data_IF_002452773081
#
_entry.id   IF_002452773081
#
_cell.length_a   1.000
_cell.length_b   1.000
_cell.length_c   1.000
_cell.angle_alpha   90.00
_cell.angle_beta   90.00
_cell.angle_gamma   90.00
#
_symmetry.space_group_name_H-M   'P 1'
#
loop_
_entity.id
_entity.type
_entity.pdbx_description
1 polymer ?
#
# COMPACT_ATOMS: atom_id res chain seq x y z
N UNK A 1 11.88 -1.80 -19.28
CA UNK A 1 11.34 -0.44 -19.52
C UNK A 1 12.06 0.29 -20.89
N UNK A 2 11.20 0.48 -22.14
CA UNK A 2 11.74 1.25 -22.95
C UNK A 2 11.78 2.75 -22.93
N UNK A 3 12.77 3.25 -23.00
CA UNK A 3 12.82 4.57 -22.52
C UNK A 3 13.73 5.03 -24.26
N UNK A 4 13.67 6.37 -24.41
CA UNK A 4 13.98 6.81 -25.35
C UNK A 4 15.30 8.54 -25.18
N UNK A 5 16.43 8.05 -25.84
CA UNK A 5 17.05 9.66 -25.25
C UNK A 5 17.11 10.10 -26.71
N UNK A 6 17.93 11.52 -26.42
CA UNK A 6 18.18 12.04 -27.68
C UNK A 6 19.80 12.61 -27.68
N UNK A 7 19.83 11.68 -28.59
CA UNK A 7 21.41 12.46 -28.93
C UNK A 7 21.64 13.22 -30.45
N UNK A 8 21.78 14.37 -30.07
CA UNK A 8 21.27 15.62 -30.98
C UNK A 8 20.40 15.54 -31.33
N UNK A 9 19.93 15.70 -32.89
CA UNK A 9 18.34 15.87 -33.38
C UNK A 9 17.88 14.16 -33.68
N UNK A 10 18.59 12.99 -33.67
CA UNK A 10 18.07 11.78 -33.95
C UNK A 10 17.62 10.81 -32.46
N UNK A 11 16.22 10.42 -32.18
CA UNK A 11 15.72 9.67 -31.50
C UNK A 11 16.63 7.99 -31.10
N UNK A 12 17.48 8.22 -30.50
CA UNK A 12 17.52 6.49 -30.11
C UNK A 12 16.40 5.61 -29.53
N UNK A 13 16.45 4.43 -29.76
CA UNK A 13 15.53 3.33 -28.82
C UNK A 13 16.62 2.95 -28.09
N UNK A 14 16.78 2.70 -26.82
CA UNK A 14 17.40 2.24 -25.95
C UNK A 14 16.90 0.97 -24.88
N UNK A 15 17.22 -0.34 -24.79
CA UNK A 15 16.92 -1.30 -23.84
C UNK A 15 17.39 -0.64 -22.65
N UNK A 16 16.82 -0.54 -21.20
CA UNK A 16 17.25 -0.56 -19.78
C UNK A 16 17.33 -1.44 -18.95
N UNK A 17 18.02 -1.95 -18.76
CA UNK A 17 18.26 -2.85 -17.02
C UNK A 17 18.62 -2.13 -15.90
N UNK A 18 17.65 -2.12 -14.82
CA UNK A 18 17.58 -1.58 -13.74
C UNK A 18 19.03 -1.29 -12.98
N UNK A 19 20.10 -1.93 -13.61
CA UNK A 19 21.03 -1.80 -12.75
C UNK A 19 22.65 -0.87 -13.17
N UNK A 20 22.43 -0.42 -14.46
CA UNK A 20 23.15 0.77 -14.36
C UNK A 20 22.52 2.06 -15.32
N UNK A 21 22.55 2.80 -14.72
CA UNK A 21 22.33 4.04 -15.02
C UNK A 21 23.36 4.92 -15.89
N UNK A 22 23.16 4.79 -16.98
CA UNK A 22 24.70 5.61 -17.50
C UNK A 22 24.32 6.94 -18.17
N UNK A 23 24.31 7.85 -17.34
CA UNK A 23 24.10 9.59 -18.01
C UNK A 23 25.16 9.36 -18.82
N UNK A 24 24.67 9.68 -20.40
CA UNK A 24 25.72 10.13 -21.22
C UNK A 24 25.53 11.64 -20.76
N UNK A 25 26.48 12.90 -20.24
CA UNK A 25 26.25 13.51 -20.67
C UNK A 25 26.74 14.87 -22.04
N UNK A 26 25.45 15.31 -23.10
CA UNK A 26 26.25 16.43 -23.56
C UNK A 26 26.36 17.40 -23.38
N UNK A 27 26.63 18.44 -24.70
CA UNK A 27 27.25 19.68 -24.26
C UNK A 27 26.86 20.94 -23.77
N UNK A 28 25.15 20.07 -23.18
CA UNK A 28 24.42 21.10 -22.51
C UNK A 28 24.10 20.35 -20.79
N UNK A 29 25.23 20.00 -20.13
CA UNK A 29 25.10 19.27 -18.98
C UNK A 29 24.44 20.16 -17.84
N UNK A 30 24.15 21.71 -17.59
CA UNK A 30 23.43 22.53 -17.11
C UNK A 30 22.16 22.05 -17.26
N UNK A 31 21.35 21.98 -18.15
CA UNK A 31 20.02 21.94 -18.25
C UNK A 31 19.76 20.36 -17.84
N UNK A 32 20.61 19.23 -18.19
CA UNK A 32 19.97 17.81 -17.91
C UNK A 32 20.37 17.78 -16.15
N UNK A 33 21.27 18.77 -15.85
CA UNK A 33 21.28 18.32 -14.30
C UNK A 33 20.27 18.82 -13.25
N UNK A 34 19.42 20.26 -14.40
CA UNK A 34 18.79 21.28 -13.70
C UNK A 34 17.04 20.24 -13.66
N UNK A 35 17.00 19.84 -14.92
CA UNK A 35 15.67 18.72 -15.25
C UNK A 35 16.36 17.32 -14.02
N UNK A 36 17.35 17.11 -13.44
CA UNK A 36 17.62 15.74 -12.72
C UNK A 36 17.19 16.39 -11.30
N UNK A 37 18.07 17.72 -10.84
CA UNK A 37 17.63 18.64 -9.91
C UNK A 37 15.97 18.60 -9.69
N UNK A 38 15.16 18.94 -10.68
CA UNK A 38 13.43 19.01 -10.97
C UNK A 38 13.26 17.65 -10.24
N UNK A 39 13.36 16.46 -11.26
CA UNK A 39 13.21 15.52 -10.76
C UNK A 39 13.31 14.78 -9.51
N UNK A 40 14.23 14.59 -8.85
CA UNK A 40 14.95 14.29 -7.42
C UNK A 40 14.18 15.08 -6.63
N UNK A 41 14.26 16.70 -6.72
CA UNK A 41 12.94 16.87 -6.11
C UNK A 41 11.57 16.82 -5.55
N UNK A 42 11.07 16.10 -6.50
CA UNK A 42 9.39 15.85 -7.12
C UNK A 42 9.70 14.11 -5.86
N UNK A 43 10.82 13.82 -6.68
CA UNK A 43 11.16 12.33 -5.51
C UNK A 43 11.27 11.95 -4.09
N UNK A 44 12.08 13.43 -3.96
CA UNK A 44 11.85 13.32 -2.22
C UNK A 44 10.55 13.23 -1.58
N UNK A 45 9.49 14.08 -1.96
CA UNK A 45 8.59 14.18 -1.49
C UNK A 45 7.57 12.86 -2.08
N UNK A 46 8.02 12.22 -2.70
CA UNK A 46 7.74 10.81 -3.59
C UNK A 46 8.39 9.45 -3.03
N UNK A 47 9.14 9.36 -2.03
CA UNK A 47 10.41 8.33 -1.44
C UNK A 47 9.59 6.95 -1.37
N UNK A 48 10.15 6.21 -1.59
CA UNK A 48 9.77 4.62 -1.24
C UNK A 48 9.43 4.22 0.12
N UNK A 49 9.04 3.55 0.60
CA UNK A 49 9.01 3.46 1.74
C UNK A 49 10.06 1.93 1.81
N UNK A 50 11.20 2.02 2.97
CA UNK A 50 12.47 2.02 3.10
C UNK A 50 13.60 2.03 2.39
N UNK A 51 13.36 2.95 1.75
CA UNK A 51 14.39 3.81 1.32
C UNK A 51 14.99 5.17 2.69
N UNK A 52 16.31 5.55 2.84
CA UNK A 52 16.63 5.97 3.38
C UNK A 52 16.92 7.63 2.84
N UNK A 53 16.18 8.55 3.45
CA UNK A 53 16.11 9.56 2.70
C UNK A 53 17.65 10.50 2.65
N UNK A 54 18.58 10.29 3.17
CA UNK A 54 20.06 10.46 3.48
C UNK A 54 20.69 9.72 3.10
N UNK A 55 20.54 8.64 2.53
CA UNK A 55 21.40 8.26 1.39
C UNK A 55 20.93 8.46 0.32
N UNK A 56 19.55 9.00 -0.20
CA UNK A 56 19.23 9.39 -1.58
C UNK A 56 20.00 10.41 -1.65
N UNK A 57 20.00 11.62 -0.94
CA UNK A 57 20.91 13.15 -0.88
C UNK A 57 21.81 12.54 -1.36
N UNK A 58 23.17 11.93 -0.52
CA UNK A 58 24.46 11.13 -1.21
C UNK A 58 23.84 10.57 -1.84
N UNK A 59 23.05 9.60 -3.26
CA UNK A 59 23.61 9.22 -3.86
C UNK A 59 23.69 10.19 -5.13
N UNK A 60 22.41 10.81 -5.15
CA UNK A 60 22.06 12.31 -5.86
C UNK A 60 23.98 13.25 -6.17
N UNK A 61 24.17 13.76 -4.60
CA UNK A 61 25.58 14.11 -4.45
C UNK A 61 26.50 13.70 -4.88
N UNK A 62 26.67 12.21 -4.68
CA UNK A 62 27.58 11.79 -6.14
C UNK A 62 27.40 11.63 -7.43
N UNK A 63 26.11 11.35 -7.75
CA UNK A 63 26.11 11.66 -9.31
C UNK A 63 26.49 13.20 -9.88
N UNK A 64 25.78 13.72 -9.23
CA UNK A 64 26.73 15.73 -9.45
C UNK A 64 27.92 15.85 -9.51
N UNK A 65 28.78 15.07 -8.27
CA UNK A 65 30.18 15.43 -8.19
C UNK A 65 30.81 14.33 -9.50
N UNK A 66 30.41 13.48 -9.84
CA UNK A 66 30.67 12.89 -10.89
C UNK A 66 30.49 13.15 -12.11
N UNK A 67 29.39 14.03 -12.37
CA UNK A 67 29.50 15.03 -13.12
C UNK A 67 30.09 15.65 -13.14
N UNK A 68 30.95 16.38 -12.32
CA UNK A 68 31.43 17.55 -12.36
C UNK A 68 32.84 18.05 -13.67
N UNK A 69 32.97 18.73 -13.40
CA UNK A 69 34.24 19.05 -14.77
C UNK A 69 35.54 19.19 -13.80
N UNK A 70 35.67 19.36 -12.35
CA UNK A 70 36.51 19.44 -11.22
C UNK A 70 37.35 21.04 -11.63
N UNK A 71 37.20 21.84 -12.54
CA UNK A 71 37.76 23.05 -12.69
C UNK A 71 37.76 24.12 -11.22
N UNK A 72 36.71 24.08 -10.72
CA UNK A 72 36.48 25.09 -9.48
C UNK A 72 36.74 24.64 -8.32
N UNK A 73 37.11 24.83 -6.98
CA UNK A 73 37.30 24.33 -5.44
C UNK A 73 35.97 23.90 -5.26
N UNK A 74 34.56 24.50 -5.32
CA UNK A 74 33.41 24.44 -4.26
C UNK A 74 33.15 22.99 -4.82
N UNK A 75 33.09 22.75 -6.03
CA UNK A 75 32.62 21.36 -6.76
C UNK A 75 33.45 20.72 -6.51
N UNK A 76 35.18 20.36 -7.02
CA UNK A 76 35.65 19.24 -7.35
C UNK A 76 36.27 19.01 -5.79
N UNK A 77 36.23 20.39 -4.46
CA UNK A 77 36.48 19.82 -3.28
C UNK A 77 35.66 19.42 -2.01
N UNK A 78 34.83 21.02 -2.57
CA UNK A 78 33.21 20.65 -1.96
C UNK A 78 32.50 19.55 -1.54
N UNK A 79 32.16 19.29 -3.19
CA UNK A 79 31.14 17.98 -2.87
C UNK A 79 31.52 16.74 -2.21
N UNK A 80 32.81 16.65 -2.95
CA UNK A 80 33.45 15.79 -1.83
C UNK A 80 33.23 15.71 -0.54
N UNK A 81 34.34 17.18 0.04
CA UNK A 81 33.42 16.83 1.01
C UNK A 81 31.90 16.84 2.26
N UNK A 82 31.14 17.52 1.05
CA UNK A 82 29.81 16.77 1.63
C UNK A 82 29.27 15.19 1.09
N UNK A 83 30.54 14.77 0.72
CA UNK A 83 29.55 13.33 0.56
C UNK A 83 30.60 12.45 1.79
N UNK A 84 31.89 13.12 2.04
CA UNK A 84 32.32 12.29 3.54
C UNK A 84 31.45 12.13 4.74
N UNK A 85 30.72 13.83 5.02
CA UNK A 85 30.17 14.35 6.24
C UNK A 85 28.73 13.14 5.73
N UNK A 86 28.14 13.07 4.99
CA UNK A 86 26.80 12.64 4.66
C UNK A 86 27.43 10.96 4.86
N UNK A 87 28.41 10.59 4.27
CA UNK A 87 29.23 9.15 5.02
C UNK A 87 28.59 8.89 6.41
N UNK A 88 29.85 10.08 7.24
CA UNK A 88 29.62 9.94 8.70
C UNK A 88 28.05 9.97 9.07
N UNK A 89 27.47 10.32 8.41
CA UNK A 89 25.99 10.30 8.95
C UNK A 89 25.11 8.88 9.32
N UNK A 90 25.47 8.58 7.90
CA UNK A 90 24.77 7.18 7.52
C UNK A 90 25.74 6.13 8.45
N UNK A 91 26.85 6.28 8.55
CA UNK A 91 27.61 5.55 9.39
C UNK A 91 27.67 5.58 11.04
N UNK A 92 27.22 6.46 11.19
CA UNK A 92 26.86 6.53 13.29
C UNK A 92 27.77 7.35 13.59
N UNK A 93 28.69 7.99 12.99
CA UNK A 93 29.98 8.72 13.46
C UNK A 93 29.77 10.34 13.39
N UNK A 94 29.05 10.79 12.70
CA UNK A 94 28.53 12.02 12.94
C UNK A 94 28.31 12.36 14.47
N UNK A 95 27.77 14.40 14.34
CA UNK A 95 27.68 14.33 15.57
C UNK A 95 26.41 15.79 15.37
N UNK A 96 25.24 16.57 16.37
CA UNK A 96 25.06 17.40 15.21
C UNK A 96 25.69 18.64 15.06
N UNK A 97 26.88 18.78 15.26
CA UNK A 97 28.06 19.96 15.00
C UNK A 97 28.16 19.28 13.50
N UNK A 98 28.61 18.22 12.73
CA UNK A 98 28.55 18.12 11.73
C UNK A 98 27.47 17.89 10.79
N UNK A 99 25.90 17.93 11.12
CA UNK A 99 25.01 18.79 10.21
C UNK A 99 25.22 19.85 9.95
N UNK A 100 25.69 21.09 10.74
CA UNK A 100 25.95 22.25 10.94
C UNK A 100 27.08 22.55 10.12
N UNK A 101 27.91 21.39 9.97
CA UNK A 101 29.00 21.58 8.69
C UNK A 101 28.72 21.34 7.63
N UNK A 102 27.76 20.53 7.13
CA UNK A 102 26.99 20.21 6.35
C UNK A 102 26.54 21.65 5.80
N UNK A 103 25.80 22.01 6.40
CA UNK A 103 25.07 23.15 6.06
C UNK A 103 25.51 24.58 5.68
N UNK A 104 26.66 24.52 6.23
CA UNK A 104 27.96 25.63 6.29
C UNK A 104 28.50 25.62 4.66
N UNK A 105 29.21 24.37 4.57
CA UNK A 105 29.59 24.00 3.51
C UNK A 105 28.86 23.87 2.50
N UNK A 106 27.56 23.40 2.82
CA UNK A 106 26.73 23.30 1.31
C UNK A 106 26.12 24.91 0.94
N UNK A 107 25.94 25.52 2.00
CA UNK A 107 26.04 27.19 2.10
C UNK A 107 27.15 27.75 0.91
N UNK A 108 28.19 27.65 1.28
CA UNK A 108 29.53 27.87 0.53
C UNK A 108 29.61 27.40 -0.61
N UNK A 109 29.14 26.46 -0.79
CA UNK A 109 29.31 26.05 -2.40
C UNK A 109 28.12 26.28 -3.09
N UNK A 110 27.31 26.57 -2.82
CA UNK A 110 25.76 27.21 -3.43
C UNK A 110 26.32 28.48 -3.51
N UNK A 111 26.98 29.33 -3.25
CA UNK A 111 27.31 30.81 -3.51
C UNK A 111 28.63 31.04 -4.36
N UNK A 112 29.52 30.16 -4.10
CA UNK A 112 30.98 30.39 -4.90
C UNK A 112 30.97 29.55 -6.22
N UNK A 113 30.19 28.23 -6.11
CA UNK A 113 30.17 27.42 -7.78
C UNK A 113 29.99 28.26 -8.78
N UNK A 114 30.89 27.95 -9.79
CA UNK A 114 30.73 28.80 -11.31
C UNK A 114 29.57 28.32 -11.46
N UNK A 115 28.75 27.36 -12.52
CA UNK A 115 28.20 26.39 -12.66
C UNK A 115 26.85 25.41 -12.12
N UNK A 116 25.79 25.34 -12.87
CA UNK A 116 24.48 24.75 -11.86
C UNK A 116 24.94 23.32 -11.43
N UNK A 117 25.83 22.58 -11.65
CA UNK A 117 26.42 21.10 -11.06
C UNK A 117 26.59 21.72 -9.78
N UNK A 118 27.52 22.61 -9.00
CA UNK A 118 28.07 23.12 -7.68
C UNK A 118 26.67 23.42 -7.06
N UNK A 119 25.79 24.76 -7.69
CA UNK A 119 24.82 25.42 -6.80
C UNK A 119 23.98 24.39 -6.94
N UNK A 120 23.59 23.63 -7.44
CA UNK A 120 21.84 23.05 -7.73
C UNK A 120 22.26 21.63 -6.80
N UNK A 121 23.59 21.27 -6.69
CA UNK A 121 23.55 19.92 -6.01
C UNK A 121 23.84 20.32 -4.33
N UNK A 122 24.47 22.43 -4.21
CA UNK A 122 24.65 21.98 -2.99
C UNK A 122 22.71 22.54 -2.32
N UNK A 123 21.81 23.24 -2.98
CA UNK A 123 21.09 23.81 -3.11
C UNK A 123 20.21 22.73 -2.57
N UNK A 124 19.87 21.31 -3.18
CA UNK A 124 18.97 20.37 -2.83
C UNK A 124 19.69 19.79 -1.66
N UNK A 125 20.95 19.99 -1.37
CA UNK A 125 21.14 19.15 0.00
C UNK A 125 20.66 20.01 0.88
N UNK A 126 20.84 21.31 1.04
CA UNK A 126 20.45 22.54 1.72
C UNK A 126 18.95 22.51 1.76
N UNK A 127 18.20 22.16 0.91
CA UNK A 127 16.34 21.62 1.04
C UNK A 127 15.92 20.63 1.25
N UNK A 128 17.04 19.46 1.29
CA UNK A 128 16.77 17.86 1.71
C UNK A 128 16.83 18.21 3.81
N UNK A 129 18.56 18.63 3.60
CA UNK A 129 18.58 19.47 5.19
C UNK A 129 17.72 19.96 6.34
N UNK A 130 16.52 20.49 5.35
CA UNK A 130 15.64 21.64 6.41
C UNK A 130 14.41 20.89 5.93
N UNK A 131 14.09 20.07 5.13
CA UNK A 131 12.63 19.56 4.97
C UNK A 131 12.74 18.09 5.11
N UNK A 132 14.11 17.32 5.55
CA UNK A 132 14.00 16.18 6.25
C UNK A 132 15.10 15.94 7.32
N UNK A 133 14.67 17.13 8.31
CA UNK A 133 15.76 17.44 9.79
C UNK A 133 15.97 16.39 10.47
N UNK A 134 14.28 15.90 10.73
CA UNK A 134 14.10 14.99 11.93
C UNK A 134 14.74 13.52 11.32
N UNK A 135 14.83 13.11 9.91
CA UNK A 135 15.35 11.99 9.27
C UNK A 135 17.05 12.08 9.99
N UNK A 136 17.93 13.14 9.59
CA UNK A 136 19.36 13.49 9.84
C UNK A 136 19.48 13.75 11.33
N UNK A 137 18.50 14.14 12.11
CA UNK A 137 18.64 13.90 14.24
C UNK A 137 18.44 12.85 14.28
N UNK A 138 17.53 11.71 13.92
CA UNK A 138 17.12 10.08 14.12
C UNK A 138 18.74 9.72 13.97
N UNK A 139 19.39 9.89 12.47
CA UNK A 139 20.53 9.34 12.48
C UNK A 139 22.16 9.29 13.26
N UNK A 140 22.03 11.04 13.82
CA UNK A 140 22.76 11.57 14.83
C UNK A 140 22.43 11.21 15.85
N UNK A 141 21.45 11.51 16.78
CA UNK A 141 21.37 11.03 17.83
C UNK A 141 21.01 9.77 18.48
N UNK A 142 19.90 9.22 17.36
CA UNK A 142 19.14 7.72 17.49
C UNK A 142 19.79 6.60 17.00
N UNK A 143 21.09 6.46 16.29
CA UNK A 143 21.92 5.79 15.38
C UNK A 143 21.29 5.22 14.59
N UNK A 144 20.02 5.54 14.22
CA UNK A 144 19.06 4.58 13.02
C UNK A 144 17.98 5.63 12.37
N UNK A 145 18.05 5.23 10.99
CA UNK A 145 17.40 5.50 10.39
C UNK A 145 15.39 5.16 10.96
N UNK A 146 14.46 6.63 10.98
CA UNK A 146 12.89 6.71 11.49
C UNK A 146 12.17 6.89 10.54
N UNK A 147 12.39 7.79 8.84
CA UNK A 147 11.45 8.36 8.95
C UNK A 147 10.96 7.52 7.56
N UNK A 148 11.96 6.36 6.91
CA UNK A 148 11.44 5.85 5.89
C UNK A 148 10.88 4.76 6.25
N UNK A 149 10.16 3.88 7.21
CA UNK A 149 9.76 3.01 7.94
C UNK A 149 8.48 3.11 8.18
N UNK A 150 8.26 4.51 8.91
CA UNK A 150 6.94 4.80 9.04
C UNK A 150 6.23 5.56 7.80
N UNK A 151 6.70 5.86 6.53
CA UNK A 151 6.04 6.34 5.61
C UNK A 151 4.58 5.30 5.25
N UNK A 152 3.41 5.93 5.00
CA UNK A 152 2.36 4.59 4.46
C UNK A 152 2.42 4.56 3.53
N UNK A 153 2.80 3.45 3.06
CA UNK A 153 2.66 2.76 1.06
C UNK A 153 1.16 3.18 0.57
N UNK A 154 1.61 4.23 -0.37
CA UNK A 154 0.38 4.55 -0.55
C UNK A 154 -0.75 3.85 -1.33
N UNK A 155 -0.63 2.21 -1.77
CA UNK A 155 -1.37 1.36 -1.88
C UNK A 155 -1.68 0.73 -1.13
N UNK A 156 -1.64 0.61 -0.06
CA UNK A 156 -1.99 -0.13 1.31
C UNK A 156 -2.52 1.01 2.21
N UNK A 157 -2.02 2.45 2.67
CA UNK A 157 -2.73 3.31 2.95
C UNK A 157 -4.26 3.10 2.18
N UNK A 158 -4.31 3.19 1.25
CA UNK A 158 -6.04 3.71 0.24
C UNK A 158 -6.56 2.19 0.27
N UNK A 159 -5.88 1.28 0.36
CA UNK A 159 -7.01 -0.14 0.72
C UNK A 159 -7.69 -0.07 1.91
N UNK A 160 -9.01 -0.09 1.69
CA UNK A 160 -9.81 0.17 3.24
C UNK A 160 -9.74 -1.17 4.05
N UNK A 161 -9.27 -2.22 3.37
CA UNK A 161 -8.13 -3.44 4.51
C UNK A 161 -7.04 -3.19 5.00
N UNK A 162 -6.07 -2.25 4.28
CA UNK A 162 -4.79 -1.85 4.77
C UNK A 162 -3.78 -3.70 4.17
N UNK A 163 -4.54 -4.18 3.21
CA UNK A 163 -3.52 -5.35 3.00
C UNK A 163 -2.69 -5.50 2.48
N UNK A 164 -1.22 -6.27 2.88
CA UNK A 164 0.28 -5.71 2.49
C UNK A 164 0.02 -5.83 0.59
N UNK A 165 -0.37 -5.37 0.07
CA UNK A 165 0.24 -5.02 -1.36
C UNK A 165 1.24 -5.27 -1.83
N UNK A 166 2.03 -4.78 -1.49
CA UNK A 166 4.06 -4.96 -1.83
C UNK A 166 4.51 -6.55 -2.18
N UNK A 167 3.85 -7.11 -0.54
CA UNK A 167 4.19 -8.55 -0.30
C UNK A 167 3.35 -9.15 -1.35
N UNK A 168 2.11 -9.03 -1.20
CA UNK A 168 1.44 -9.98 -1.98
C UNK A 168 1.92 -10.04 -3.12
N UNK A 169 2.31 -9.24 -4.04
CA UNK A 169 2.67 -8.70 -5.49
C UNK A 169 4.08 -9.96 -5.62
N UNK A 170 4.98 -9.49 -4.65
CA UNK A 170 6.30 -9.95 -4.68
C UNK A 170 5.90 -11.68 -4.30
N UNK A 171 5.17 -11.98 -3.69
CA UNK A 171 5.03 -13.70 -3.75
C UNK A 171 4.14 -13.98 -4.98
N UNK A 172 3.03 -13.23 -5.46
CA UNK A 172 2.88 -14.03 -6.60
C UNK A 172 4.01 -13.75 -8.12
N UNK A 173 4.48 -12.84 -8.37
CA UNK A 173 6.09 -12.80 -8.59
C UNK A 173 6.96 -13.85 -8.68
N UNK A 174 6.65 -14.19 -7.75
CA UNK A 174 7.67 -15.30 -7.04
C UNK A 174 6.59 -16.73 -7.73
N UNK A 175 5.55 -16.73 -7.95
CA UNK A 175 5.25 -18.03 -8.43
C UNK A 175 4.13 -18.66 -6.81
N UNK A 176 4.64 -17.78 -5.59
CA UNK A 176 4.23 -18.57 -4.17
C UNK A 176 2.53 -17.97 -4.14
N UNK A 177 1.63 -18.44 -4.89
CA UNK A 177 0.66 -18.01 -4.73
C UNK A 177 -0.31 -18.53 -3.25
N UNK A 178 -0.34 -19.61 -2.91
CA UNK A 178 -0.79 -20.02 -1.58
C UNK A 178 -0.48 -19.05 -0.62
N UNK A 179 0.77 -18.39 -0.41
CA UNK A 179 1.51 -17.63 0.59
C UNK A 179 1.45 -16.08 0.00
N UNK A 180 0.56 -15.67 -1.39
CA UNK A 180 0.34 -14.44 -1.49
C UNK A 180 -0.93 -14.29 -0.86
N UNK A 181 -1.76 -15.33 -1.27
CA UNK A 181 -3.56 -15.75 -0.25
C UNK A 181 -3.36 -15.79 0.79
N UNK A 182 -2.25 -16.06 1.54
CA UNK A 182 -2.43 -16.30 3.11
C UNK A 182 -1.57 -14.98 3.77
N UNK A 183 -1.13 -13.98 3.12
CA UNK A 183 -0.66 -13.25 3.61
C UNK A 183 -2.01 -11.80 3.52
N UNK A 184 -2.81 -12.24 2.23
CA UNK A 184 -3.80 -11.23 1.79
C UNK A 184 -5.07 -11.75 3.36
N UNK A 185 -4.79 -12.81 3.25
CA UNK A 185 -6.24 -13.48 4.61
C UNK A 185 -5.93 -12.60 6.02
N UNK A 186 -4.50 -12.10 6.10
CA UNK A 186 -4.05 -11.83 7.68
C UNK A 186 -5.28 -10.31 7.29
N UNK A 187 -5.09 -9.71 6.60
CA UNK A 187 -6.22 -8.23 6.78
C UNK A 187 -7.45 -7.91 5.87
N UNK A 188 -7.81 -9.49 4.87
CA UNK A 188 -9.17 -9.32 4.58
C UNK A 188 -9.08 -11.60 3.92
N UNK A 189 -10.47 -11.74 4.87
CA UNK A 189 -10.89 -12.85 4.87
C UNK A 189 -11.46 -13.37 3.45
N UNK A 190 -11.50 -12.56 2.71
CA UNK A 190 -12.25 -12.48 1.19
C UNK A 190 -11.82 -12.49 0.27
N UNK A 191 -10.27 -13.23 -0.41
CA UNK A 191 -9.71 -12.64 -1.00
C UNK A 191 -9.85 -12.77 -2.45
N UNK A 192 -11.00 -13.69 -2.90
CA UNK A 192 -11.27 -13.80 -4.07
C UNK A 192 -12.42 -13.00 -4.22
N UNK A 193 -13.40 -12.94 -3.05
CA UNK A 193 -14.13 -11.51 -3.47
C UNK A 193 -13.30 -10.27 -4.33
N UNK A 194 -12.31 -10.20 -3.26
CA UNK A 194 -12.39 -8.91 -3.73
C UNK A 194 -11.41 -8.95 -4.84
N UNK A 195 -10.22 -9.99 -5.69
CA UNK A 195 -10.17 -10.50 -6.50
C UNK A 195 -10.68 -9.90 -7.92
N UNK A 196 -12.34 -10.20 -7.69
CA UNK A 196 -13.39 -10.58 -8.60
C UNK A 196 -14.12 -9.08 -9.10
N UNK A 197 -14.33 -8.41 -7.87
CA UNK A 197 -15.50 -7.02 -7.71
C UNK A 197 -14.74 -5.87 -6.92
N UNK A 198 -13.82 -5.93 -6.62
CA UNK A 198 -13.11 -4.67 -5.76
C UNK A 198 -12.64 -3.87 -6.72
N UNK A 199 -13.36 -2.46 -6.28
CA UNK A 199 -13.36 -1.37 -7.47
C UNK A 199 -11.19 -0.54 -7.21
N UNK A 200 -10.67 -1.30 -6.67
CA UNK A 200 -9.25 -1.10 -6.64
C UNK A 200 -8.21 0.12 -6.27
N UNK A 201 -8.99 1.14 -5.20
CA UNK A 201 -8.84 2.06 -5.27
C UNK A 201 -7.18 2.70 -5.17
N UNK A 202 -6.32 1.10 -4.55
CA UNK A 202 -4.69 1.40 -4.14
C UNK A 202 -4.34 1.93 -5.36
N UNK A 203 -4.57 1.27 -6.80
CA UNK A 203 -4.55 1.42 -7.97
C UNK A 203 -4.14 3.20 -8.55
N UNK A 204 -5.29 3.70 -7.93
CA UNK A 204 -5.16 5.16 -8.46
C UNK A 204 -4.48 6.21 -7.30
N UNK A 205 -3.65 5.77 -6.28
CA UNK A 205 -2.92 6.26 -5.64
C UNK A 205 -1.28 5.52 -5.88
N UNK A 206 -1.14 4.55 -6.76
CA UNK A 206 -0.14 3.86 -7.16
C UNK A 206 0.75 4.91 -7.98
N UNK A 207 2.23 4.83 -7.04
CA UNK A 207 3.23 5.64 -7.85
C UNK A 207 3.76 5.54 -8.63
N UNK A 208 3.55 4.50 -9.16
CA UNK A 208 3.88 3.53 -10.84
C UNK A 208 3.23 4.69 -11.77
N UNK A 209 2.08 5.37 -11.52
CA UNK A 209 1.53 6.54 -11.83
C UNK A 209 2.23 7.56 -12.52
N UNK A 210 3.36 7.89 -11.92
CA UNK A 210 4.14 9.52 -11.82
C UNK A 210 5.49 8.77 -13.08
N UNK A 211 5.37 7.81 -13.30
CA UNK A 211 6.01 7.49 -14.12
C UNK A 211 5.72 6.98 -15.85
N UNK A 212 4.58 5.73 -15.74
CA UNK A 212 3.73 5.25 -16.99
C UNK A 212 2.32 5.35 -16.71
N UNK A 213 2.28 4.38 -15.56
CA UNK A 213 0.84 3.79 -15.16
C UNK A 213 0.68 2.27 -14.54
N UNK A 214 -0.41 2.71 -13.44
CA UNK A 214 -0.21 1.79 -11.95
C UNK A 214 0.25 0.54 -12.25
N UNK A 215 0.55 -0.39 -11.18
CA UNK A 215 0.41 -2.10 -11.46
C UNK A 215 -0.73 -2.21 -11.36
N UNK A 216 -1.16 -3.19 -12.42
CA UNK A 216 -2.72 -4.28 -12.07
C UNK A 216 -2.34 -4.93 -11.07
N UNK A 217 -2.81 -4.04 -10.18
CA UNK A 217 -2.88 -4.54 -8.38
C UNK A 217 -3.88 -5.66 -8.43
N UNK A 218 -5.03 -5.36 -8.81
CA UNK A 218 -5.97 -5.99 -8.42
C UNK A 218 -6.05 -7.71 -9.21
N UNK A 219 -5.36 -7.03 -10.65
CA UNK A 219 -5.19 -8.31 -11.65
C UNK A 219 -3.83 -9.33 -11.09
N UNK A 220 -3.20 -9.46 -10.47
CA UNK A 220 -2.17 -9.74 -9.51
C UNK A 220 -2.85 -10.26 -8.76
N UNK A 221 -3.91 -9.64 -7.70
CA UNK A 221 -4.15 -10.48 -6.32
C UNK A 221 -5.38 -11.36 -7.36
N UNK A 222 -6.05 -11.33 -8.86
CA UNK A 222 -6.83 -12.57 -8.96
C UNK A 222 -5.85 -13.36 -9.78
N UNK A 223 -4.85 -13.24 -10.11
CA UNK A 223 -3.93 -14.78 -10.75
C UNK A 223 -3.27 -15.07 -9.15
N UNK A 224 -3.02 -14.49 -7.86
CA UNK A 224 -2.65 -15.27 -6.64
C UNK A 224 -3.81 -16.44 -6.66
N UNK A 225 -5.40 -15.54 -6.57
CA UNK A 225 -6.44 -16.62 -5.97
C UNK A 225 -6.64 -17.47 -7.34
N UNK A 226 -6.54 -17.41 -8.23
CA UNK A 226 -6.84 -18.29 -9.48
C UNK A 226 -5.84 -19.67 -9.74
N UNK A 227 -4.32 -19.44 -9.22
CA UNK A 227 -3.33 -20.24 -9.48
C UNK A 227 -3.20 -21.03 -8.08
N UNK A 228 -3.19 -20.31 -7.31
CA UNK A 228 -3.37 -20.80 -5.73
C UNK A 228 -4.15 -22.65 -5.30
N UNK A 229 -3.88 -23.17 -4.63
CA UNK A 229 -4.30 -23.99 -4.05
C UNK A 229 -5.57 -23.77 -2.79
N UNK A 230 -6.47 -23.35 -3.30
CA UNK A 230 -7.27 -22.62 -1.99
C UNK A 230 -7.27 -23.88 -0.80
N UNK A 231 -7.71 -25.04 -1.27
CA UNK A 231 -7.75 -26.13 -0.01
C UNK A 231 -6.30 -26.50 0.49
N UNK A 232 -4.94 -26.39 -0.36
CA UNK A 232 -3.97 -26.28 0.74
C UNK A 232 -3.61 -25.54 1.96
N UNK A 233 -4.35 -24.29 1.61
CA UNK A 233 -3.97 -22.98 2.82
C UNK A 233 -4.87 -23.39 3.82
N UNK A 234 -3.68 -23.59 5.16
CA UNK A 234 -4.09 -23.82 6.25
C UNK A 234 -4.26 -22.86 7.32
N UNK A 235 -5.84 -22.64 7.87
CA UNK A 235 -6.37 -21.98 8.55
C UNK A 235 -5.43 -21.64 9.90
N UNK A 236 -4.84 -20.41 10.14
CA UNK A 236 -3.71 -19.75 11.28
C UNK A 236 -4.55 -20.21 12.37
N UNK A 237 -3.63 -20.54 13.66
CA UNK A 237 -3.71 -21.08 14.48
C UNK A 237 -4.69 -20.04 15.68
N UNK A 238 -5.79 -20.84 16.66
CA UNK A 238 -6.23 -19.67 17.15
C UNK A 238 -5.23 -18.87 18.34
N UNK A 239 -6.01 -18.78 19.08
CA UNK A 239 -5.39 -17.95 20.15
C UNK A 239 -6.31 -18.63 21.63
N UNK A 240 -5.33 -18.69 22.82
CA UNK A 240 -6.29 -19.79 23.85
C UNK A 240 -8.03 -19.12 24.05
N UNK A 241 -8.34 -20.40 24.08
CA UNK A 241 -10.11 -20.04 24.41
C UNK A 241 -10.26 -18.59 25.76
N UNK A 242 -10.92 -17.86 25.06
CA UNK A 242 -11.50 -16.67 26.14
C UNK A 242 -12.27 -17.33 26.88
N UNK A 243 -12.95 -18.53 26.64
CA UNK A 243 -14.36 -18.54 27.29
C UNK A 243 -15.99 -17.46 26.74
N UNK A 244 -15.06 -17.05 26.32
CA UNK A 244 -16.55 -15.44 25.29
C UNK A 244 -17.32 -15.84 24.24
N UNK A 245 -18.30 -16.34 24.40
CA UNK A 245 -19.54 -16.13 23.37
C UNK A 245 -19.90 -15.08 23.05
N UNK A 246 -20.19 -15.39 21.39
CA UNK A 246 -20.67 -13.86 20.38
C UNK A 246 -21.64 -14.17 19.28
N UNK A 247 -22.67 -13.34 19.94
CA UNK A 247 -23.74 -13.59 18.83
C UNK A 247 -23.51 -12.62 17.96
N UNK A 248 -23.64 -13.02 16.38
CA UNK A 248 -23.33 -12.27 15.07
C UNK A 248 -24.70 -11.82 14.53
N UNK A 249 -25.19 -11.31 14.37
CA UNK A 249 -26.44 -11.06 13.63
C UNK A 249 -25.86 -10.39 11.82
N UNK A 250 -26.52 -10.90 11.08
CA UNK A 250 -26.25 -11.25 9.54
C UNK A 250 -25.20 -12.06 9.03
N UNK A 251 -25.14 -13.09 8.36
CA UNK A 251 -23.82 -13.99 7.59
C UNK A 251 -23.37 -12.84 6.28
N UNK A 252 -23.60 -12.00 6.17
CA UNK A 252 -22.72 -11.20 5.12
C UNK A 252 -21.62 -10.90 5.22
N UNK A 253 -20.57 -10.12 4.22
CA UNK A 253 -19.51 -9.59 4.47
C UNK A 253 -18.78 -9.40 5.98
N UNK A 254 -19.43 -8.10 6.71
CA UNK A 254 -18.98 -7.55 7.50
C UNK A 254 -19.49 -8.82 8.88
N UNK A 255 -20.28 -9.26 9.07
CA UNK A 255 -20.47 -10.33 9.98
C UNK A 255 -19.82 -11.34 10.13
N UNK A 256 -19.15 -11.83 8.74
CA UNK A 256 -18.64 -12.93 8.60
C UNK A 256 -16.67 -12.90 8.75
N UNK A 257 -16.21 -11.73 8.36
CA UNK A 257 -14.72 -11.12 8.84
C UNK A 257 -14.71 -10.53 10.33
N UNK A 258 -15.81 -10.35 11.09
CA UNK A 258 -16.13 -10.75 12.48
C UNK A 258 -15.75 -12.12 13.10
N UNK A 259 -16.88 -12.79 12.54
CA UNK A 259 -16.39 -14.22 13.17
C UNK A 259 -15.16 -14.48 12.56
N UNK A 260 -14.67 -14.07 11.79
CA UNK A 260 -13.39 -14.96 11.27
C UNK A 260 -12.07 -14.24 12.54
N UNK A 261 -11.90 -13.12 12.57
CA UNK A 261 -11.18 -12.56 13.51
C UNK A 261 -11.40 -12.99 15.01
N UNK A 262 -12.69 -12.69 14.92
CA UNK A 262 -12.97 -13.00 16.62
C UNK A 262 -12.51 -14.67 16.87
N UNK A 263 -13.05 -15.62 16.26
CA UNK A 263 -12.63 -17.09 16.26
C UNK A 263 -11.14 -17.53 16.31
N UNK A 264 -10.23 -16.49 15.16
CA UNK A 264 -9.00 -16.17 15.59
C UNK A 264 -8.51 -15.92 17.09
N UNK A 265 -8.91 -15.08 17.65
CA UNK A 265 -8.89 -14.29 19.01
C UNK A 265 -9.14 -15.34 20.22
N UNK A 266 -9.65 -16.78 19.99
CA UNK A 266 -9.91 -17.73 20.88
C UNK A 266 -11.71 -17.43 21.48
N UNK A 267 -12.23 -17.11 20.71
CA UNK A 267 -14.23 -16.23 21.16
C UNK A 267 -14.56 -17.74 20.89
N UNK A 268 -15.83 -17.85 21.07
CA UNK A 268 -16.95 -18.61 20.07
C UNK A 268 -17.99 -17.60 19.53
N UNK A 269 -18.38 -18.23 18.06
CA UNK A 269 -18.88 -16.96 17.68
C UNK A 269 -20.02 -17.92 17.00
N UNK A 270 -21.18 -17.29 17.08
CA UNK A 270 -22.76 -18.11 16.50
C UNK A 270 -23.18 -16.95 15.29
N UNK A 271 -23.08 -17.11 13.89
CA UNK A 271 -23.70 -16.42 13.03
C UNK A 271 -25.38 -16.24 12.87
N UNK A 272 -26.12 -15.79 13.40
CA UNK A 272 -27.90 -15.81 12.82
C UNK A 272 -27.75 -15.29 11.41
N UNK A 273 -28.62 -15.86 10.68
CA UNK A 273 -28.60 -15.26 9.71
C UNK A 273 -29.88 -15.62 8.94
N UNK A 274 -30.84 -14.70 8.38
CA UNK A 274 -32.46 -14.86 7.75
C UNK A 274 -32.44 -15.42 6.92
N UNK A 275 -31.20 -15.58 5.84
CA UNK A 275 -31.64 -16.28 4.50
C UNK A 275 -31.28 -18.11 4.88
N UNK A 276 -31.78 -18.36 3.66
CA UNK A 276 -31.09 -20.02 3.77
C UNK A 276 -29.30 -20.30 3.30
N UNK A 277 -28.93 -18.95 2.89
CA UNK A 277 -27.23 -19.14 2.22
C UNK A 277 -26.57 -17.89 3.05
N UNK A 278 -25.09 -18.29 3.47
CA UNK A 278 -24.62 -17.05 3.94
C UNK A 278 -23.73 -15.84 2.88
N UNK A 279 -23.16 -15.00 2.59
CA UNK A 279 -22.66 -14.44 1.76
C UNK A 279 -23.39 -12.93 1.69
N UNK A 280 -24.83 -12.65 2.18
CA UNK A 280 -25.06 -11.03 2.13
C UNK A 280 -25.00 -10.68 0.54
N UNK A 281 -24.74 -9.51 0.40
CA UNK A 281 -25.12 -8.57 -0.77
C UNK A 281 -24.03 -9.52 -1.81
N UNK A 282 -22.98 -10.11 -1.37
CA UNK A 282 -21.99 -10.98 -2.32
C UNK A 282 -22.69 -11.85 -3.30
N UNK A 283 -23.78 -12.46 -2.24
CA UNK A 283 -24.45 -13.64 -2.89
C UNK A 283 -25.95 -13.18 -3.44
N UNK A 284 -26.65 -12.26 -3.10
CA UNK A 284 -28.07 -11.54 -3.66
C UNK A 284 -28.06 -10.55 -3.88
N UNK A 285 -26.70 -9.99 -4.08
CA UNK A 285 -27.09 -8.50 -4.92
C UNK A 285 -26.54 -8.48 -6.06
N UNK A 286 -24.58 -9.47 -6.38
CA UNK A 286 -24.04 -9.32 -7.06
C UNK A 286 -24.55 -10.13 -8.00
N UNK A 287 -24.95 -9.98 -9.43
CA UNK A 287 -25.10 -11.25 -10.20
C UNK A 287 -23.87 -12.60 -10.62
N UNK A 288 -24.56 -13.77 -10.90
CA UNK A 288 -23.88 -14.79 -10.69
C UNK A 288 -22.70 -14.77 -11.59
N UNK A 289 -22.72 -14.69 -13.16
CA UNK A 289 -21.68 -14.32 -13.72
C UNK A 289 -20.43 -13.34 -13.70
N UNK A 290 -20.79 -12.06 -13.10
CA UNK A 290 -20.00 -11.22 -12.36
C UNK A 290 -19.25 -11.64 -11.07
N UNK A 291 -19.36 -12.30 -10.22
CA UNK A 291 -19.44 -13.13 -9.10
C UNK A 291 -19.69 -14.40 -8.29
N UNK A 292 -19.16 -15.66 -9.79
CA UNK A 292 -19.88 -17.04 -9.70
C UNK A 292 -19.61 -17.06 -8.43
N UNK A 293 -20.96 -18.16 -7.54
CA UNK A 293 -21.10 -18.82 -6.43
C UNK A 293 -19.88 -19.55 -5.79
N UNK A 294 -19.56 -20.12 -7.11
CA UNK A 294 -18.67 -21.14 -6.67
C UNK A 294 -17.34 -21.08 -6.04
N UNK A 295 -17.17 -19.45 -6.66
CA UNK A 295 -16.06 -18.88 -6.15
C UNK A 295 -16.13 -18.04 -5.02
N UNK A 296 -17.51 -17.76 -4.66
CA UNK A 296 -17.92 -17.13 -3.19
C UNK A 296 -17.79 -18.27 -1.99
N UNK A 297 -18.04 -19.52 -2.53
CA UNK A 297 -17.95 -21.00 -1.77
C UNK A 297 -16.57 -20.49 -1.19
N UNK A 298 -15.44 -20.66 -2.16
CA UNK A 298 -14.10 -20.48 -1.48
C UNK A 298 -13.50 -19.76 0.15
N UNK A 299 -14.05 -18.20 -0.06
CA UNK A 299 -13.66 -17.97 0.76
C UNK A 299 -14.91 -17.94 2.34
N UNK A 300 -15.88 -18.24 1.82
CA UNK A 300 -17.30 -18.99 3.27
C UNK A 300 -16.46 -19.75 3.46
N UNK A 301 -16.11 -21.48 3.06
CA UNK A 301 -15.49 -22.25 3.30
C UNK A 301 -14.57 -21.82 4.36
N UNK A 302 -13.46 -21.19 3.68
CA UNK A 302 -12.10 -20.72 4.56
C UNK A 302 -12.66 -20.62 5.65
N UNK A 303 -13.63 -19.37 6.11
CA UNK A 303 -13.92 -18.88 7.06
C UNK A 303 -14.81 -20.00 7.89
N UNK A 304 -15.63 -20.83 7.54
CA UNK A 304 -15.87 -22.00 8.27
C UNK A 304 -15.05 -22.74 9.47
N UNK A 305 -14.20 -23.25 8.14
CA UNK A 305 -12.69 -24.00 8.78
C UNK A 305 -12.36 -23.25 10.22
N UNK A 306 -12.36 -22.14 10.42
CA UNK A 306 -12.11 -21.75 11.99
C UNK A 306 -13.34 -21.75 12.94
N UNK A 307 -14.07 -22.42 12.39
CA UNK A 307 -15.01 -23.23 13.48
C UNK A 307 -16.30 -22.24 14.22
N UNK A 308 -17.02 -21.35 12.88
CA UNK A 308 -17.64 -20.37 13.18
C UNK A 308 -18.64 -21.22 13.27
N UNK A 309 -19.50 -21.23 14.47
CA UNK A 309 -21.49 -22.03 14.12
C UNK A 309 -21.96 -20.66 13.62
N UNK A 310 -22.92 -21.66 12.44
CA UNK A 310 -23.80 -20.73 12.15
C UNK A 310 -25.68 -20.79 11.86
N UNK A 311 -26.57 -20.93 12.13
CA UNK A 311 -27.68 -20.61 12.39
C UNK A 311 -28.33 -19.90 11.01
N UNK A 312 -28.66 -20.34 10.18
CA UNK A 312 -29.34 -20.41 9.00
C UNK A 312 -30.80 -20.03 9.33
N UNK A 313 -31.55 -19.22 8.13
CA UNK A 313 -32.82 -19.39 8.53
C UNK A 313 -33.85 -19.03 9.56
N UNK A 314 -32.93 -18.29 10.58
CA UNK A 314 -32.95 -17.08 12.07
C UNK A 314 -33.11 -16.12 11.51
N UNK A 315 -34.24 -15.31 11.56
CA UNK A 315 -34.28 -13.93 12.10
C UNK A 315 -34.07 -13.59 13.43
N UNK A 316 -33.59 -12.74 14.01
CA UNK A 316 -33.69 -11.69 15.33
C UNK A 316 -34.40 -10.89 15.04
N UNK A 317 -35.34 -10.77 16.18
CA UNK A 317 -36.76 -10.44 16.31
C UNK A 317 -37.90 -11.05 15.81
N UNK A 318 -37.86 -12.12 15.46
CA UNK A 318 -38.70 -12.63 15.05
C UNK A 318 -38.69 -14.29 15.83
N UNK A 319 -37.50 -15.67 15.10
CA UNK A 319 -37.48 -16.75 15.75
C UNK A 319 -36.45 -16.38 16.79
N UNK A 320 -35.55 -15.97 17.14
CA UNK A 320 -34.99 -15.22 18.98
C UNK A 320 -34.96 -13.67 18.89
N UNK A 321 -35.22 -13.35 19.96
CA UNK A 321 -35.25 -11.66 20.62
C UNK A 321 -34.07 -11.68 21.06
N UNK A 322 -33.79 -10.31 20.63
CA UNK A 322 -32.64 -9.24 21.60
C UNK A 322 -32.35 -9.89 22.72
N UNK A 323 -33.46 -9.85 23.34
CA UNK A 323 -32.91 -10.02 25.07
C UNK A 323 -32.77 -11.37 25.14
N UNK A 324 -32.60 -12.57 24.46
CA UNK A 324 -32.51 -13.69 24.42
C UNK A 324 -30.37 -13.94 24.40
N UNK A 325 -30.61 -13.07 23.40
CA UNK A 325 -29.41 -13.08 23.10
C UNK A 325 -28.28 -12.58 23.65
N UNK A 326 -29.07 -11.45 24.31
CA UNK A 326 -27.99 -10.30 25.43
C UNK A 326 -27.97 -11.58 26.68
N UNK A 327 -28.75 -12.51 26.86
CA UNK A 327 -28.98 -13.58 28.27
C UNK A 327 -27.68 -14.68 27.74
N UNK A 328 -27.31 -14.91 26.73
CA UNK A 328 -27.17 -16.40 26.12
C UNK A 328 -25.30 -15.74 25.74
N UNK A 329 -25.14 -14.31 25.41
CA UNK A 329 -23.86 -14.34 24.94
C UNK A 329 -23.67 -12.79 25.56
N UNK A 330 -22.09 -12.95 25.64
CA UNK A 330 -21.21 -12.09 26.13
C UNK A 330 -21.49 -10.67 25.36
N UNK A 331 -21.52 -10.61 24.13
CA UNK A 331 -21.50 -9.81 23.53
C UNK A 331 -22.30 -10.06 21.81
N UNK A 332 -23.48 -8.99 21.60
CA UNK A 332 -23.66 -9.15 19.82
C UNK A 332 -23.24 -8.00 19.05
N UNK A 333 -22.65 -8.24 18.22
CA UNK A 333 -22.40 -7.66 16.51
C UNK A 333 -23.46 -8.04 15.58
N UNK A 334 -23.84 -6.12 15.30
CA UNK A 334 -25.09 -5.91 14.55
C UNK A 334 -24.72 -6.03 13.15
N UNK A 335 -24.89 -6.90 11.87
CA UNK A 335 -24.35 -6.59 10.76
C UNK A 335 -25.18 -6.86 9.63
N UNK A 336 -26.70 -6.76 9.55
CA UNK A 336 -27.81 -6.65 9.08
C UNK A 336 -27.78 -6.37 7.65
N UNK A 337 -26.72 -5.38 7.29
CA UNK A 337 -26.84 -4.54 5.95
C UNK A 337 -27.90 -3.75 5.59
N UNK A 338 -28.14 -3.44 4.28
CA UNK A 338 -28.85 -2.51 4.03
C UNK A 338 -29.73 -3.67 2.74
N UNK A 339 -31.67 -3.83 3.31
CA UNK A 339 -31.61 -5.02 2.71
C UNK A 339 -32.94 -4.30 2.26
N UNK A 340 -33.44 -2.70 2.20
CA UNK A 340 -34.13 -1.93 1.26
C UNK A 340 -33.88 -1.00 0.62
N UNK A 341 -34.76 -0.67 -0.57
CA UNK A 341 -34.17 0.73 -1.37
C UNK A 341 -34.51 1.66 -0.39
N UNK A 342 -34.15 3.41 -0.72
CA UNK A 342 -34.76 4.19 -0.73
C UNK A 342 -35.25 4.61 -1.60
N UNK A 343 -36.52 5.08 -1.19
CA UNK A 343 -37.90 5.74 -2.14
C UNK A 343 -37.20 7.23 -2.65
N UNK A 344 -37.65 6.86 -3.68
CA UNK A 344 -37.74 8.74 -4.06
C UNK A 344 -38.82 9.42 -4.12
N UNK A 345 -38.69 10.63 -3.46
CA UNK A 345 -40.31 11.51 -2.97
C UNK A 345 -40.59 12.15 -4.52
N UNK A 346 -40.79 11.44 -5.56
CA UNK A 346 -41.25 12.08 -6.84
C UNK A 346 -42.74 11.52 -7.22
N UNK A 347 -42.98 12.17 -7.81
CA UNK A 347 -44.33 11.71 -8.67
C UNK A 347 -44.72 10.53 -9.28
N UNK A 348 -45.52 9.75 -9.26
CA UNK A 348 -45.14 8.12 -10.05
C UNK A 348 -44.48 7.32 -9.26
N UNK A 349 -43.78 7.29 -8.25
CA UNK A 349 -42.32 6.51 -7.36
C UNK A 349 -43.52 5.37 -7.10
N UNK A 350 -44.95 5.59 -6.81
CA UNK A 350 -45.93 4.05 -6.01
C UNK A 350 -46.45 3.22 -7.35
N UNK A 351 -46.13 4.16 -8.48
CA UNK A 351 -47.31 3.15 -9.72
C UNK A 351 -47.12 1.68 -10.19
N UNK A 352 -47.41 1.05 -10.14
CA UNK A 352 -47.16 -0.61 -10.28
C UNK A 352 -46.40 -0.83 -11.20
N UNK A 353 -45.59 -0.03 -12.30
CA UNK A 353 -44.28 -0.74 -12.90
C UNK A 353 -43.04 -0.17 -12.44
N UNK A 354 -43.15 0.77 -10.82
CA UNK A 354 -42.37 1.20 -10.18
C UNK A 354 -41.93 -0.39 -9.42
N UNK A 355 -40.70 -0.98 -9.32
CA UNK A 355 -40.19 -1.82 -8.74
C UNK A 355 -38.81 -1.66 -7.90
N UNK A 356 -38.40 -2.27 -7.20
CA UNK A 356 -37.16 -1.84 -6.10
C UNK A 356 -36.32 -2.97 -7.15
N UNK A 357 -35.17 -2.25 -7.38
CA UNK A 357 -33.43 -2.51 -7.54
C UNK A 357 -33.31 -3.87 -6.85
N UNK A 358 -33.34 -3.74 -5.53
CA UNK A 358 -33.07 -5.12 -4.73
C UNK A 358 -33.93 -6.01 -4.84
N UNK A 359 -35.11 -6.08 -4.93
CA UNK A 359 -36.26 -7.01 -5.07
C UNK A 359 -36.43 -7.60 -6.40
N UNK A 360 -35.65 -6.96 -7.55
CA UNK A 360 -35.66 -7.47 -9.07
C UNK A 360 -34.78 -8.71 -8.97
#
# INVERSE_FOLDING_TARGET
IKGYFRKGKEKVKGDFTLSRLTVMTDDRASSTTLTLAKEFKQRIIASPPGVCLVEMQLAMLKVCHAQSCGKCVPCRDGLGKLEDLLEDVLNNRATEETLTLIEKTAKNIELSADCAIGFEAARMLLVGLDGLREDYLSHVREHRCSGSFEQPIPCIDQCPAHVDIPGYIALTGAGRYEDAVRLIRKDNPFPVACALICEHPCEQRCRRNMLDSSVNIRGLKRSAVDCADMDAIPVPPKAEATGRRIAIIGGGPSGLTAAYYLQLMGHQTVVFEEKPALGGMLRYGIPNYRFPRKRLAQDLDYILKTGVEVRLNTQVGRDISMADLQKEYDAVYISIGAQTDKTFDIEGADSLNVISAVNL
#
